data_IF_228207959775
#
_entry.id   IF_228207959775
#
_cell.length_a   1.000
_cell.length_b   1.000
_cell.length_c   1.000
_cell.angle_alpha   90.00
_cell.angle_beta   90.00
_cell.angle_gamma   90.00
#
_symmetry.space_group_name_H-M   'P 1'
#
loop_
_entity.id
_entity.type
_entity.pdbx_description
1 polymer ?
#
# COMPACT_ATOMS: atom_id res chain seq x y z
N UNK A 1 72.96 -32.42 -10.53
CA UNK A 1 72.38 -32.93 -10.02
C UNK A 1 71.10 -32.98 -10.48
N UNK A 2 70.36 -34.07 -10.76
CA UNK A 2 69.91 -35.43 -10.12
C UNK A 2 68.61 -34.66 -9.90
N UNK A 3 66.92 -35.35 -10.16
CA UNK A 3 66.70 -36.97 -10.56
C UNK A 3 65.47 -36.76 -11.54
N UNK A 4 65.02 -37.37 -12.83
CA UNK A 4 65.09 -38.44 -13.45
C UNK A 4 63.74 -39.32 -12.70
N UNK A 5 62.31 -38.85 -13.38
CA UNK A 5 62.03 -40.11 -13.52
C UNK A 5 60.19 -39.62 -14.42
N UNK A 6 59.99 -39.73 -15.51
CA UNK A 6 59.83 -41.61 -16.46
C UNK A 6 58.47 -41.69 -16.42
N UNK A 7 57.31 -41.26 -16.99
CA UNK A 7 56.87 -41.79 -18.70
C UNK A 7 56.11 -43.17 -18.86
N UNK A 8 54.88 -42.68 -19.00
CA UNK A 8 54.10 -43.79 -19.41
C UNK A 8 53.63 -45.13 -19.78
N UNK A 9 52.76 -45.54 -20.21
CA UNK A 9 51.66 -45.45 -21.13
C UNK A 9 50.44 -46.43 -20.88
N UNK A 10 49.29 -46.31 -21.40
CA UNK A 10 48.23 -47.20 -21.85
C UNK A 10 47.43 -48.25 -21.36
N UNK A 11 46.26 -48.30 -21.06
CA UNK A 11 45.37 -49.40 -22.09
C UNK A 11 43.95 -49.12 -22.27
N UNK A 12 43.08 -49.12 -22.84
CA UNK A 12 41.62 -49.04 -23.20
C UNK A 12 40.49 -49.77 -22.76
N UNK A 13 39.21 -49.06 -23.31
CA UNK A 13 38.28 -49.59 -23.06
C UNK A 13 36.84 -49.75 -22.20
N UNK A 14 35.64 -49.56 -22.36
CA UNK A 14 35.10 -49.57 -23.25
C UNK A 14 33.10 -48.78 -22.35
N UNK A 15 32.49 -47.95 -23.48
CA UNK A 15 31.31 -47.98 -24.00
C UNK A 15 30.20 -48.23 -22.81
N UNK A 16 29.43 -46.75 -23.00
CA UNK A 16 28.00 -46.19 -22.76
C UNK A 16 27.05 -47.30 -21.72
N UNK A 17 25.85 -46.74 -21.11
CA UNK A 17 24.83 -47.54 -20.61
C UNK A 17 24.12 -46.23 -20.23
N UNK A 18 23.75 -44.96 -21.02
CA UNK A 18 22.77 -44.09 -20.93
C UNK A 18 22.33 -43.95 -22.56
N UNK A 19 21.15 -44.71 -22.56
CA UNK A 19 20.46 -44.07 -24.23
C UNK A 19 20.19 -42.70 -24.13
N UNK A 20 20.16 -42.57 -25.67
CA UNK A 20 19.89 -40.84 -26.22
C UNK A 20 18.33 -40.90 -25.62
N UNK A 21 17.91 -40.10 -24.78
CA UNK A 21 16.79 -39.66 -24.27
C UNK A 21 15.62 -38.92 -25.43
N UNK A 22 16.23 -38.94 -26.79
CA UNK A 22 15.50 -38.44 -27.79
C UNK A 22 15.26 -39.13 -29.19
N UNK A 23 15.09 -40.37 -28.93
CA UNK A 23 15.20 -41.49 -29.58
C UNK A 23 13.23 -41.94 -29.96
N UNK A 24 13.11 -41.80 -30.77
CA UNK A 24 11.19 -41.70 -31.39
C UNK A 24 11.31 -43.64 -31.39
N UNK A 25 12.14 -44.40 -31.03
CA UNK A 25 11.91 -45.87 -30.99
C UNK A 25 11.81 -46.59 -29.34
N UNK A 26 12.16 -45.36 -28.66
CA UNK A 26 12.18 -45.74 -27.56
C UNK A 26 11.53 -46.43 -26.61
N UNK A 27 10.40 -47.10 -26.32
CA UNK A 27 8.75 -47.52 -25.56
C UNK A 27 9.48 -47.52 -24.19
N UNK A 28 8.51 -46.39 -23.10
CA UNK A 28 8.68 -46.32 -21.61
C UNK A 28 7.23 -47.47 -21.21
N UNK A 29 7.13 -48.42 -22.00
CA UNK A 29 6.09 -49.48 -21.52
C UNK A 29 7.27 -50.62 -20.34
N UNK A 30 7.23 -50.22 -19.24
CA UNK A 30 7.32 -51.15 -17.64
C UNK A 30 7.01 -52.71 -18.18
N UNK A 31 7.42 -52.97 -18.34
CA UNK A 31 6.85 -54.73 -18.57
C UNK A 31 7.03 -55.63 -17.17
N UNK A 32 6.01 -56.37 -16.89
CA UNK A 32 5.66 -56.83 -15.49
C UNK A 32 7.24 -57.67 -15.04
N UNK A 33 6.55 -57.75 -14.49
CA UNK A 33 7.75 -58.86 -12.48
C UNK A 33 6.35 -59.45 -12.21
N UNK A 34 6.13 -60.68 -12.35
CA UNK A 34 5.26 -61.43 -11.85
C UNK A 34 5.85 -62.01 -9.56
N UNK A 35 5.02 -61.68 -9.12
CA UNK A 35 4.47 -61.46 -8.01
C UNK A 35 3.03 -62.26 -7.86
N UNK A 36 2.45 -63.37 -7.46
CA UNK A 36 1.46 -64.03 -6.81
C UNK A 36 1.39 -63.61 -5.34
N UNK A 37 0.41 -62.58 -5.48
CA UNK A 37 -0.79 -62.94 -3.85
C UNK A 37 -1.72 -62.50 -4.24
N UNK A 38 -2.56 -62.60 -3.90
CA UNK A 38 -4.23 -62.50 -3.82
C UNK A 38 -4.42 -61.47 -2.81
N UNK A 39 -4.99 -59.91 -3.99
CA UNK A 39 -6.02 -59.04 -3.22
C UNK A 39 -7.03 -58.60 -3.90
N UNK A 40 -8.17 -59.37 -3.56
CA UNK A 40 -9.43 -58.58 -3.95
C UNK A 40 -9.21 -57.01 -4.13
N UNK A 41 -10.16 -56.76 -4.70
CA UNK A 41 -10.47 -55.23 -5.33
C UNK A 41 -11.40 -54.90 -4.02
N UNK A 42 -10.47 -54.18 -3.16
CA UNK A 42 -11.13 -52.99 -2.39
C UNK A 42 -11.29 -51.78 -3.24
N UNK A 43 -12.51 -51.47 -3.85
CA UNK A 43 -12.89 -50.22 -4.64
C UNK A 43 -12.52 -49.82 -3.54
N UNK A 44 -11.63 -48.54 -3.86
CA UNK A 44 -11.32 -47.35 -2.58
C UNK A 44 -12.18 -46.47 -2.75
N UNK A 45 -13.45 -45.58 -1.86
CA UNK A 45 -14.37 -44.90 -2.42
C UNK A 45 -13.34 -43.07 -2.58
N UNK A 46 -13.80 -42.79 -3.90
CA UNK A 46 -13.34 -41.16 -3.78
C UNK A 46 -13.77 -40.60 -2.68
N UNK A 47 -12.10 -40.16 -2.81
CA UNK A 47 -11.66 -39.24 -1.64
C UNK A 47 -12.53 -37.25 -1.74
N UNK A 48 -13.11 -36.75 -1.16
CA UNK A 48 -13.89 -35.68 -2.10
C UNK A 48 -12.31 -34.69 -1.70
N UNK A 49 -12.89 -33.68 -2.04
CA UNK A 49 -11.39 -32.79 -2.18
C UNK A 49 -11.33 -32.17 -0.35
N UNK A 50 -12.15 -32.16 0.28
CA UNK A 50 -12.16 -31.96 1.76
C UNK A 50 -11.73 -32.96 2.43
N UNK A 51 -11.52 -34.31 2.25
CA UNK A 51 -10.46 -35.18 3.05
C UNK A 51 -9.09 -35.13 2.24
N UNK A 52 -9.43 -34.62 1.20
CA UNK A 52 -7.62 -34.67 0.20
C UNK A 52 -6.96 -33.71 1.20
N UNK A 53 -7.35 -32.57 1.29
CA UNK A 53 -7.06 -30.80 2.26
C UNK A 53 -6.71 -31.45 3.63
N UNK A 54 -7.31 -32.67 4.36
CA UNK A 54 -7.14 -32.60 5.52
C UNK A 54 -6.22 -33.59 5.95
N UNK A 55 -5.52 -34.17 4.96
CA UNK A 55 -4.76 -35.25 5.02
C UNK A 55 -3.63 -34.96 4.39
N UNK A 56 -3.45 -33.63 3.79
CA UNK A 56 -2.26 -33.03 3.22
C UNK A 56 -1.66 -32.10 4.45
N UNK A 57 -2.74 -31.75 5.17
CA UNK A 57 -2.21 -30.58 6.59
C UNK A 57 -1.57 -31.87 7.60
N UNK A 58 -2.60 -32.96 7.83
CA UNK A 58 -2.16 -33.98 9.06
C UNK A 58 -0.56 -34.73 8.32
N UNK A 59 -0.20 -34.50 7.33
CA UNK A 59 1.05 -34.84 6.96
C UNK A 59 1.81 -33.71 6.91
N UNK A 60 1.48 -32.69 6.64
CA UNK A 60 2.47 -31.72 6.64
C UNK A 60 3.23 -31.57 8.51
N UNK A 61 2.12 -31.56 8.97
CA UNK A 61 2.40 -31.54 10.33
C UNK A 61 3.46 -32.26 11.08
N UNK A 62 3.13 -33.68 10.60
CA UNK A 62 3.75 -35.04 10.62
C UNK A 62 5.32 -34.60 10.24
N UNK A 63 5.31 -34.19 9.16
CA UNK A 63 6.57 -33.90 8.38
C UNK A 63 7.47 -32.81 9.81
N UNK A 64 7.04 -31.29 9.97
CA UNK A 64 7.46 -30.73 10.62
C UNK A 64 7.97 -31.21 11.97
N UNK A 65 7.35 -32.00 12.68
CA UNK A 65 7.57 -32.61 13.87
C UNK A 65 8.52 -33.41 13.86
N UNK A 66 9.08 -34.31 12.96
CA UNK A 66 9.87 -34.95 12.71
C UNK A 66 11.05 -34.43 12.01
N UNK A 67 11.46 -33.45 11.63
CA UNK A 67 12.38 -31.94 10.88
C UNK A 67 13.01 -32.53 9.34
N UNK A 68 11.87 -33.24 9.02
CA UNK A 68 11.69 -33.70 7.46
C UNK A 68 12.60 -35.21 7.40
N UNK A 69 12.40 -35.66 8.84
CA UNK A 69 13.45 -37.28 8.73
C UNK A 69 12.65 -38.13 8.29
N UNK A 70 12.35 -38.63 7.21
CA UNK A 70 11.11 -39.77 6.50
C UNK A 70 11.70 -41.45 7.48
N UNK A 71 12.59 -41.33 8.14
CA UNK A 71 12.84 -42.48 8.82
C UNK A 71 12.16 -42.65 9.98
N UNK A 72 12.70 -41.65 10.59
CA UNK A 72 12.08 -41.94 12.02
C UNK A 72 10.62 -41.48 11.98
N UNK A 73 10.20 -41.14 11.20
CA UNK A 73 8.57 -40.68 10.70
C UNK A 73 7.74 -41.72 10.11
N UNK A 74 8.59 -42.67 9.58
CA UNK A 74 7.69 -44.31 9.19
C UNK A 74 8.25 -45.38 10.28
N UNK A 75 9.29 -45.13 10.88
CA UNK A 75 8.98 -45.79 12.41
C UNK A 75 8.44 -45.60 13.32
N UNK A 76 8.08 -44.19 13.73
CA UNK A 76 6.92 -43.91 14.98
C UNK A 76 5.78 -44.34 13.98
N UNK A 77 4.82 -44.35 12.74
CA UNK A 77 3.80 -44.53 12.56
C UNK A 77 4.06 -45.92 11.93
N UNK A 78 5.01 -46.83 11.89
CA UNK A 78 4.91 -48.63 12.11
C UNK A 78 4.72 -48.52 13.43
N UNK A 79 5.24 -47.88 14.17
CA UNK A 79 4.93 -48.20 16.02
C UNK A 79 3.85 -47.87 16.45
N UNK A 80 3.48 -47.05 16.63
CA UNK A 80 2.00 -46.01 17.14
C UNK A 80 1.03 -46.71 15.99
N UNK A 81 1.15 -46.63 15.26
CA UNK A 81 -0.11 -47.14 13.73
C UNK A 81 -0.70 -45.22 13.68
N UNK A 82 -1.35 -45.19 12.22
CA UNK A 82 -1.26 -43.51 11.75
C UNK A 82 -2.52 -43.48 12.52
N UNK A 83 -3.65 -43.96 12.93
CA UNK A 83 -4.64 -43.25 13.71
C UNK A 83 -4.20 -42.65 14.99
N UNK A 84 -4.25 -43.35 15.76
CA UNK A 84 -2.93 -42.89 17.22
C UNK A 84 -2.21 -41.96 16.98
N UNK A 85 -0.93 -41.90 16.14
CA UNK A 85 -0.51 -41.26 15.69
C UNK A 85 -1.08 -39.71 15.90
N UNK A 86 -1.90 -39.35 14.76
CA UNK A 86 -2.82 -38.29 14.58
C UNK A 86 -3.05 -37.81 16.25
N UNK A 87 -3.93 -38.64 16.75
CA UNK A 87 -4.45 -38.68 18.41
C UNK A 87 -3.47 -37.92 19.45
N UNK A 88 -2.29 -38.28 19.11
CA UNK A 88 -1.29 -37.84 20.04
C UNK A 88 -0.55 -36.65 19.48
N UNK A 89 -1.20 -36.21 18.32
CA UNK A 89 -0.37 -34.83 17.50
C UNK A 89 -1.73 -33.57 17.56
N UNK A 90 -3.00 -33.99 17.83
CA UNK A 90 -3.58 -33.09 18.43
C UNK A 90 -3.72 -32.69 19.97
N UNK A 91 -3.35 -33.36 20.47
CA UNK A 91 -3.25 -32.76 21.81
C UNK A 91 -1.97 -31.79 21.94
N UNK A 92 -0.80 -32.12 21.02
CA UNK A 92 0.16 -30.99 21.21
C UNK A 92 0.57 -29.69 19.98
N UNK A 93 -0.66 -29.89 18.81
CA UNK A 93 -0.80 -29.24 18.10
C UNK A 93 -2.54 -29.34 17.51
N UNK A 94 -3.39 -27.83 17.60
CA UNK A 94 -4.44 -27.88 17.18
C UNK A 94 -4.69 -27.75 15.89
N UNK A 95 -5.02 -29.84 15.35
CA UNK A 95 -4.88 -29.95 13.86
C UNK A 95 -6.33 -29.45 13.61
N UNK A 96 -7.18 -29.23 13.94
CA UNK A 96 -9.01 -28.83 13.83
C UNK A 96 -8.68 -27.50 13.06
N UNK A 97 -7.94 -26.82 13.83
CA UNK A 97 -7.64 -25.51 13.99
C UNK A 97 -6.88 -25.01 12.33
N UNK A 98 -5.76 -26.13 12.36
CA UNK A 98 -4.84 -26.09 11.08
C UNK A 98 -5.59 -26.52 10.25
N UNK A 99 -6.67 -27.56 9.85
CA UNK A 99 -7.52 -27.67 9.11
C UNK A 99 -8.79 -26.70 8.52
N UNK A 100 -9.32 -26.13 9.93
CA UNK A 100 -9.72 -25.07 9.24
C UNK A 100 -9.15 -23.73 8.68
N UNK A 101 -7.76 -23.35 9.34
CA UNK A 101 -6.76 -22.34 8.38
C UNK A 101 -6.69 -22.78 6.91
N UNK A 102 -6.41 -24.10 6.87
CA UNK A 102 -6.19 -24.55 5.27
C UNK A 102 -7.34 -24.85 4.58
N UNK A 103 -8.76 -25.13 5.06
CA UNK A 103 -9.94 -24.74 4.34
C UNK A 103 -10.23 -23.21 4.14
N UNK A 104 -9.60 -22.14 4.95
CA UNK A 104 -9.36 -20.69 4.47
C UNK A 104 -8.22 -20.54 3.90
N UNK A 105 -7.33 -20.90 3.41
CA UNK A 105 -6.40 -21.00 2.40
C UNK A 105 -7.37 -19.67 1.64
N UNK A 106 -6.00 -18.98 1.06
CA UNK A 106 -6.73 -17.86 0.17
C UNK A 106 -7.25 -18.62 -1.23
N UNK A 107 -8.51 -18.68 -1.50
CA UNK A 107 -8.23 -18.72 -3.12
C UNK A 107 -7.59 -19.19 -3.73
N UNK A 108 -7.47 -19.56 -5.14
CA UNK A 108 -6.75 -19.59 -6.04
C UNK A 108 -6.82 -17.85 -6.69
N UNK A 109 -5.43 -17.37 -6.41
CA UNK A 109 -5.55 -16.15 -6.88
C UNK A 109 -5.74 -15.81 -8.49
N UNK A 110 -7.02 -14.97 -8.96
CA UNK A 110 -7.62 -14.76 -9.93
C UNK A 110 -6.63 -14.03 -11.31
N UNK A 111 -5.97 -13.11 -10.69
CA UNK A 111 -5.01 -12.57 -11.02
C UNK A 111 -3.56 -12.03 -10.17
N UNK A 112 -2.82 -12.53 -10.49
CA UNK A 112 -1.34 -12.37 -10.35
C UNK A 112 -0.40 -11.03 -10.63
N UNK A 113 -0.57 -10.97 -11.64
CA UNK A 113 0.41 -9.86 -12.40
C UNK A 113 -0.37 -8.26 -12.30
N UNK A 114 -0.82 -8.05 -11.30
CA UNK A 114 -1.07 -6.89 -11.03
C UNK A 114 -0.95 -5.62 -11.17
N UNK A 115 -1.37 -4.51 -12.17
CA UNK A 115 -1.20 -3.57 -12.22
C UNK A 115 -1.24 -2.23 -11.05
N UNK A 116 -0.40 -1.44 -10.22
CA UNK A 116 -0.48 -0.72 -9.15
C UNK A 116 -0.01 0.62 -9.69
N UNK A 117 -0.83 1.47 -10.45
CA UNK A 117 -0.17 2.62 -10.63
C UNK A 117 -0.32 3.75 -9.75
N UNK A 118 0.97 4.62 -9.64
CA UNK A 118 1.47 5.59 -8.73
C UNK A 118 1.90 7.11 -8.89
N UNK A 119 1.82 8.02 -8.25
CA UNK A 119 2.56 9.39 -8.83
C UNK A 119 3.88 9.08 -7.63
N UNK A 120 5.21 9.43 -8.03
CA UNK A 120 6.49 9.61 -7.90
C UNK A 120 6.75 10.64 -6.54
N UNK A 121 5.69 10.23 -5.35
CA UNK A 121 5.94 10.65 -3.70
C UNK A 121 5.82 9.85 -2.82
N UNK A 122 6.56 10.21 -2.08
CA UNK A 122 6.92 9.92 -1.02
C UNK A 122 5.44 9.24 0.12
N UNK A 123 4.60 9.73 -0.55
CA UNK A 123 3.29 9.33 0.08
C UNK A 123 2.89 7.73 -0.55
N UNK A 124 3.37 7.44 -1.78
CA UNK A 124 3.44 5.83 -2.23
C UNK A 124 4.20 5.17 -1.51
N UNK A 125 4.83 5.19 -0.57
CA UNK A 125 6.06 4.16 -0.28
C UNK A 125 5.41 2.99 0.09
N UNK A 126 4.41 2.90 0.84
CA UNK A 126 3.86 1.58 1.00
C UNK A 126 3.68 0.58 -0.38
N UNK A 127 3.12 1.65 -1.48
CA UNK A 127 3.07 0.67 -2.62
C UNK A 127 4.38 0.44 -3.51
N UNK A 128 5.29 1.53 -3.70
CA UNK A 128 6.54 1.04 -4.27
C UNK A 128 7.71 0.46 -3.37
N UNK A 129 7.89 0.32 -2.43
CA UNK A 129 8.53 -0.47 -1.37
C UNK A 129 8.28 -2.00 -1.29
N UNK A 130 6.91 -1.96 -1.56
CA UNK A 130 6.43 -3.07 -1.17
C UNK A 130 6.70 -4.58 -2.49
N UNK A 131 7.39 -3.88 -3.44
CA UNK A 131 7.90 -4.56 -4.93
C UNK A 131 9.37 -5.09 -4.46
N UNK A 132 10.49 -3.69 -4.22
CA UNK A 132 11.99 -4.36 -3.71
C UNK A 132 12.03 -5.14 -3.00
N UNK A 133 11.29 -4.99 -1.51
CA UNK A 133 10.92 -6.05 -0.10
C UNK A 133 10.32 -7.09 -0.09
N UNK A 134 9.36 -7.48 -1.54
CA UNK A 134 9.13 -8.67 -1.71
C UNK A 134 7.61 -8.92 -0.60
N UNK A 135 6.97 -7.42 -0.46
CA UNK A 135 5.74 -8.11 0.19
C UNK A 135 4.70 -8.26 -0.91
N UNK A 136 4.60 -7.98 -1.74
CA UNK A 136 3.61 -8.24 -3.09
C UNK A 136 3.93 -10.24 -3.06
N UNK A 137 5.31 -10.32 -3.46
CA UNK A 137 5.53 -11.70 -3.54
C UNK A 137 5.02 -12.79 -2.29
N UNK A 138 5.17 -11.91 -0.88
CA UNK A 138 5.30 -12.82 0.22
C UNK A 138 3.77 -13.04 -0.02
N UNK A 139 2.67 -12.28 -0.48
CA UNK A 139 1.12 -12.72 -0.85
C UNK A 139 0.85 -13.61 -2.12
N UNK A 140 1.66 -13.88 -2.80
CA UNK A 140 1.19 -14.76 -3.66
C UNK A 140 1.43 -14.04 -5.15
N UNK A 141 1.82 -12.57 -5.38
CA UNK A 141 1.86 -11.52 -6.14
C UNK A 141 3.01 -11.05 -6.66
N UNK A 142 4.00 -12.61 -7.06
CA UNK A 142 5.07 -11.92 -7.42
C UNK A 142 5.46 -11.41 -8.79
N UNK A 143 4.25 -11.16 -9.87
CA UNK A 143 4.18 -10.80 -11.19
C UNK A 143 3.80 -9.47 -10.93
N UNK A 144 3.58 -8.73 -9.81
CA UNK A 144 2.80 -7.38 -10.02
C UNK A 144 3.86 -6.23 -10.20
N UNK A 145 3.17 -5.66 -10.51
CA UNK A 145 4.05 -4.27 -11.49
C UNK A 145 3.58 -3.06 -10.87
N UNK A 146 4.74 -1.80 -10.08
CA UNK A 146 4.24 -0.54 -10.21
C UNK A 146 4.25 0.12 -11.19
N UNK A 147 3.23 0.94 -11.59
CA UNK A 147 4.07 1.81 -12.83
C UNK A 147 3.55 3.40 -12.56
N UNK A 148 4.54 4.00 -12.68
CA UNK A 148 5.13 4.92 -12.79
C UNK A 148 3.71 5.99 -13.32
N UNK A 149 3.11 7.18 -12.99
CA UNK A 149 2.11 7.71 -13.79
C UNK A 149 2.76 9.56 -13.64
N UNK A 150 2.67 10.68 -14.60
CA UNK A 150 2.78 11.89 -14.49
C UNK A 150 1.96 12.31 -14.15
N UNK A 151 1.03 12.72 -13.78
CA UNK A 151 0.10 13.46 -13.13
C UNK A 151 -1.28 12.49 -12.30
N UNK A 152 -1.96 13.48 -11.60
CA UNK A 152 -3.18 12.82 -10.66
C UNK A 152 -4.52 12.77 -11.80
N UNK A 153 -3.93 13.55 -12.93
CA UNK A 153 -5.97 13.19 -13.66
C UNK A 153 -5.08 11.84 -14.78
N UNK A 154 -3.80 11.39 -14.51
CA UNK A 154 -3.82 9.82 -15.38
C UNK A 154 -3.98 8.94 -14.48
N UNK A 155 -3.52 8.93 -13.18
CA UNK A 155 -4.29 8.13 -12.14
C UNK A 155 -5.22 7.95 -12.61
N UNK A 156 -6.18 8.71 -12.00
CA UNK A 156 -7.86 8.96 -11.90
C UNK A 156 -7.84 8.08 -13.58
N UNK A 157 -7.89 8.37 -14.85
CA UNK A 157 -8.00 8.13 -16.51
C UNK A 157 -7.41 6.42 -16.45
N UNK A 158 -6.24 6.15 -15.60
CA UNK A 158 -6.19 4.75 -15.68
C UNK A 158 -6.70 4.12 -15.02
N UNK A 159 -7.27 4.51 -13.83
CA UNK A 159 -8.07 3.48 -12.47
C UNK A 159 -9.62 3.24 -13.08
N UNK A 160 -10.13 4.59 -13.92
CA UNK A 160 -11.54 4.23 -14.48
C UNK A 160 -11.69 3.57 -15.57
N UNK A 161 -10.31 3.78 -16.56
CA UNK A 161 -10.78 2.94 -17.76
C UNK A 161 -9.95 1.36 -17.70
N UNK A 162 -9.68 1.00 -16.47
CA UNK A 162 -9.11 -0.27 -16.19
C UNK A 162 -7.40 -0.41 -16.51
N UNK A 163 -7.30 0.42 -16.83
CA UNK A 163 -5.57 0.19 -17.35
C UNK A 163 -4.31 -0.34 -15.91
N UNK A 164 -4.80 0.18 -14.97
CA UNK A 164 -3.95 -0.52 -13.68
C UNK A 164 -5.79 -1.02 -12.76
N UNK A 165 -5.09 -2.03 -12.21
CA UNK A 165 -5.53 -2.87 -11.24
C UNK A 165 -5.95 -2.30 -10.01
N UNK A 166 -5.27 -1.31 -9.25
CA UNK A 166 -5.29 -0.80 -8.21
C UNK A 166 -4.04 0.67 -8.49
N UNK A 167 -4.71 1.65 -7.84
CA UNK A 167 -3.67 2.76 -7.55
C UNK A 167 -3.83 3.58 -6.25
N UNK A 168 -2.00 4.32 -6.25
CA UNK A 168 -2.38 5.18 -5.49
C UNK A 168 -3.44 6.46 -5.89
N UNK A 169 -3.93 6.91 -4.63
CA UNK A 169 -4.90 7.99 -4.49
C UNK A 169 -4.94 9.00 -4.05
N UNK A 170 -4.91 10.52 -4.06
CA UNK A 170 -5.25 11.01 -2.86
C UNK A 170 -6.56 10.90 -2.19
N UNK A 171 -6.59 10.83 -0.71
CA UNK A 171 -7.86 10.49 -0.50
C UNK A 171 -9.67 10.54 -0.64
N UNK A 172 -9.53 12.58 -1.19
CA UNK A 172 -10.28 12.37 -2.07
C UNK A 172 -11.41 11.75 -3.34
N UNK A 173 -10.23 11.67 -3.79
CA UNK A 173 -10.59 11.12 -5.20
C UNK A 173 -11.16 9.80 -5.22
N UNK A 174 -11.42 8.62 -4.09
CA UNK A 174 -11.97 7.69 -4.62
C UNK A 174 -13.40 8.26 -4.44
N UNK A 175 -13.89 8.84 -3.15
CA UNK A 175 -15.14 10.05 -2.99
C UNK A 175 -15.69 10.59 -4.53
N UNK A 176 -14.38 11.70 -4.68
CA UNK A 176 -14.84 12.31 -6.26
C UNK A 176 -15.27 11.63 -6.97
N UNK A 177 -14.89 10.19 -7.37
CA UNK A 177 -14.85 9.41 -8.75
C UNK A 177 -16.07 8.29 -8.33
N UNK A 178 -16.90 8.43 -7.01
CA UNK A 178 -18.11 7.66 -6.47
C UNK A 178 -19.06 8.14 -6.98
N UNK A 179 -19.13 9.56 -6.30
CA UNK A 179 -19.87 10.88 -6.59
C UNK A 179 -20.59 11.60 -8.26
N UNK A 180 -19.45 11.21 -8.99
CA UNK A 180 -19.33 11.46 -10.42
C UNK A 180 -18.60 12.76 -9.98
N UNK A 181 -18.46 13.63 -9.55
CA UNK A 181 -17.66 14.65 -8.99
C UNK A 181 -16.26 15.14 -9.72
N UNK A 182 -16.16 15.80 -11.02
CA UNK A 182 -15.08 15.39 -11.70
C UNK A 182 -14.38 14.98 -12.81
N UNK A 183 -15.56 13.53 -13.10
CA UNK A 183 -15.19 12.59 -13.61
C UNK A 183 -16.87 12.28 -14.00
N UNK A 184 -16.72 11.15 -15.19
CA UNK A 184 -18.08 9.57 -14.91
C UNK A 184 -18.06 8.97 -13.64
N UNK A 185 -19.42 9.30 -12.49
CA UNK A 185 -19.59 8.56 -11.64
C UNK A 185 -18.93 6.57 -12.19
N UNK A 186 -17.76 6.14 -10.96
CA UNK A 186 -17.30 4.82 -11.22
C UNK A 186 -17.34 4.44 -9.36
N UNK A 187 -18.19 3.45 -8.96
CA UNK A 187 -17.60 3.32 -7.64
C UNK A 187 -16.17 2.56 -7.43
N UNK A 188 -15.92 3.44 -6.22
CA UNK A 188 -14.38 3.14 -5.99
C UNK A 188 -14.45 2.31 -4.59
N UNK A 189 -13.18 1.81 -4.21
CA UNK A 189 -13.21 1.27 -2.44
C UNK A 189 -11.46 2.09 -2.12
N UNK A 190 -11.69 2.63 -1.28
CA UNK A 190 -10.72 2.83 -0.60
C UNK A 190 -10.13 1.91 1.06
N UNK A 191 -9.31 1.04 0.47
CA UNK A 191 -9.19 0.01 1.42
C UNK A 191 -8.27 0.20 2.51
N UNK A 192 -7.14 1.11 2.06
CA UNK A 192 -6.42 1.69 3.16
C UNK A 192 -5.67 3.31 2.82
N UNK A 193 -5.22 4.02 3.82
CA UNK A 193 -4.52 4.88 3.92
C UNK A 193 -3.02 4.49 3.40
N UNK A 194 -2.12 5.05 2.93
CA UNK A 194 -0.83 4.42 2.44
C UNK A 194 -0.10 5.70 3.54
N UNK A 195 -0.80 7.08 3.63
CA UNK A 195 -0.03 7.93 4.54
C UNK A 195 -0.59 8.43 5.29
N UNK A 196 -0.16 9.12 6.68
CA UNK A 196 -0.89 10.63 7.44
C UNK A 196 0.27 11.13 7.37
N UNK A 197 -0.41 12.51 7.32
CA UNK A 197 0.74 13.98 7.27
C UNK A 197 1.52 13.43 6.08
N UNK A 198 2.55 14.07 5.66
CA UNK A 198 3.59 14.27 4.82
C UNK A 198 3.50 15.31 3.67
N UNK A 199 3.14 15.95 4.29
CA UNK A 199 2.92 17.54 3.38
C UNK A 199 3.15 18.57 4.09
N UNK A 200 3.54 19.77 3.60
CA UNK A 200 4.05 20.97 3.74
C UNK A 200 3.26 22.37 2.81
N UNK A 201 3.69 23.32 3.27
CA UNK A 201 3.10 24.81 2.96
C UNK A 201 4.66 25.11 2.82
N UNK A 202 5.22 25.32 1.00
CA UNK A 202 6.65 25.32 1.08
C UNK A 202 6.15 26.82 0.71
N UNK A 203 7.10 28.02 0.80
CA UNK A 203 7.01 29.31 -0.20
C UNK A 203 8.60 29.50 -0.85
N UNK A 204 8.42 30.16 -1.56
CA UNK A 204 9.34 30.68 -2.30
C UNK A 204 10.07 31.82 -1.10
N UNK A 205 11.43 31.49 -1.64
CA UNK A 205 12.25 32.27 -0.91
C UNK A 205 12.24 33.91 -0.63
N UNK A 206 11.34 34.84 -1.54
CA UNK A 206 11.31 35.78 -1.75
C UNK A 206 10.40 36.12 -0.15
N UNK A 207 9.44 35.55 0.51
CA UNK A 207 8.21 35.33 1.08
C UNK A 207 9.17 35.08 2.05
N UNK A 208 10.47 35.41 2.56
CA UNK A 208 10.78 34.78 3.95
C UNK A 208 10.43 35.31 5.00
N UNK A 209 10.07 37.00 4.60
CA UNK A 209 9.50 37.78 5.68
C UNK A 209 7.92 36.92 6.52
N UNK A 210 7.02 36.71 5.47
CA UNK A 210 5.77 36.28 5.65
C UNK A 210 5.57 35.78 6.92
N UNK A 211 4.69 35.73 8.19
CA UNK A 211 4.34 34.88 8.95
C UNK A 211 2.94 34.48 9.46
N UNK A 212 2.35 35.07 8.37
CA UNK A 212 0.63 35.13 8.84
C UNK A 212 0.14 34.21 7.22
N UNK A 213 -1.14 33.62 7.37
CA UNK A 213 -2.03 33.26 6.08
C UNK A 213 -2.49 35.09 5.30
N UNK A 214 -2.49 35.84 6.39
CA UNK A 214 -3.33 37.24 6.20
C UNK A 214 -2.43 38.12 4.94
N UNK A 215 -1.16 37.95 5.19
CA UNK A 215 0.06 38.32 4.42
C UNK A 215 0.11 37.33 2.85
N UNK A 216 -0.79 36.40 3.10
CA UNK A 216 -0.49 35.71 1.45
C UNK A 216 -1.45 36.48 0.71
N UNK A 217 -2.03 37.38 0.75
CA UNK A 217 -3.40 38.14 0.08
C UNK A 217 -2.51 38.50 -1.38
N UNK A 218 -3.27 37.95 -2.48
CA UNK A 218 -2.54 37.88 -3.71
C UNK A 218 -1.52 36.94 -4.30
N UNK A 219 -1.04 35.95 -3.48
CA UNK A 219 -0.49 35.15 -4.07
C UNK A 219 -0.74 34.05 -4.78
N UNK A 220 -0.17 33.71 -5.63
CA UNK A 220 -0.46 32.43 -6.46
C UNK A 220 0.27 31.22 -6.23
N UNK A 221 -0.40 30.20 -5.54
CA UNK A 221 -0.35 28.63 -5.14
C UNK A 221 -0.54 27.75 -6.15
N UNK A 222 0.02 26.51 -5.95
CA UNK A 222 -0.51 25.77 -6.36
C UNK A 222 -0.77 24.44 -5.97
N UNK A 223 -1.36 23.15 -6.18
CA UNK A 223 -1.54 22.19 -5.39
C UNK A 223 -1.70 20.78 -6.43
N UNK A 224 -1.61 19.59 -5.91
CA UNK A 224 -1.17 18.74 -6.87
C UNK A 224 -2.70 17.95 -7.58
N UNK A 225 -3.72 18.61 -7.03
CA UNK A 225 -5.21 18.22 -8.05
C UNK A 225 -6.41 18.77 -6.99
N UNK A 226 -7.50 19.07 -7.32
CA UNK A 226 -8.73 19.73 -6.98
C UNK A 226 -9.61 18.76 -5.89
N UNK A 227 -9.55 17.93 -6.06
CA UNK A 227 -9.95 16.55 -5.18
C UNK A 227 -8.55 15.85 -4.37
N UNK A 228 -8.09 16.82 -3.64
CA UNK A 228 -6.89 16.40 -2.36
C UNK A 228 -7.14 17.51 -1.28
N UNK A 229 -6.26 16.56 -0.47
CA UNK A 229 -5.97 16.86 1.32
C UNK A 229 -5.18 18.30 0.83
N UNK A 230 -4.33 18.51 0.00
CA UNK A 230 -3.21 19.42 0.08
C UNK A 230 -4.04 20.59 -0.30
N UNK A 231 -5.33 20.66 -1.39
CA UNK A 231 -6.43 21.85 -1.66
C UNK A 231 -7.05 22.38 -0.38
N UNK A 232 -7.57 21.19 0.13
CA UNK A 232 -8.40 21.25 1.53
C UNK A 232 -7.90 21.96 2.64
N UNK A 233 -6.56 21.49 2.71
CA UNK A 233 -6.10 22.00 4.01
C UNK A 233 -5.43 23.30 3.45
N UNK A 234 -4.91 23.67 2.59
CA UNK A 234 -4.25 24.91 1.89
C UNK A 234 -5.28 25.69 2.09
N UNK A 235 -6.88 25.49 1.54
CA UNK A 235 -8.21 26.28 1.45
C UNK A 235 -8.28 26.79 3.65
N UNK A 236 -7.96 26.16 3.85
CA UNK A 236 -8.86 25.92 5.32
C UNK A 236 -7.67 26.57 6.30
N UNK A 237 -6.59 26.82 6.24
CA UNK A 237 -5.48 27.55 6.46
C UNK A 237 -5.65 29.36 6.35
N UNK A 238 -5.89 28.82 5.01
CA UNK A 238 -5.97 30.50 4.54
C UNK A 238 -7.39 30.86 5.18
N UNK A 239 -8.66 30.04 4.80
CA UNK A 239 -9.86 30.62 5.18
C UNK A 239 -9.25 31.05 6.44
N UNK A 240 -9.01 30.47 7.23
CA UNK A 240 -8.99 30.85 9.05
C UNK A 240 -7.95 31.46 9.43
N UNK A 241 -6.76 31.82 8.57
CA UNK A 241 -6.42 33.06 8.55
C UNK A 241 -7.12 34.70 8.03
N UNK A 242 -8.13 34.15 7.34
CA UNK A 242 -9.05 35.52 6.80
C UNK A 242 -8.68 36.17 5.53
N UNK A 243 -8.21 34.78 4.55
CA UNK A 243 -7.86 34.93 3.13
C UNK A 243 -8.80 34.24 2.34
N UNK A 244 -9.64 34.67 1.37
CA UNK A 244 -10.49 34.04 1.09
C UNK A 244 -10.07 33.31 -0.07
N UNK A 245 -9.72 31.87 -0.39
CA UNK A 245 -9.00 31.02 -1.33
C UNK A 245 -9.39 31.06 -2.51
N UNK A 246 -10.65 31.52 -2.73
CA UNK A 246 -11.50 31.59 -4.13
C UNK A 246 -11.42 33.20 -4.78
N UNK A 247 -10.95 34.15 -3.87
CA UNK A 247 -11.10 35.67 -3.95
C UNK A 247 -9.90 36.21 -3.83
N UNK A 248 -8.87 35.97 -2.81
CA UNK A 248 -7.46 37.03 -2.44
C UNK A 248 -6.44 36.12 -2.78
N UNK A 249 -6.60 34.69 -3.04
CA UNK A 249 -5.98 33.62 -3.92
C UNK A 249 -5.85 33.48 -5.25
N UNK A 250 -5.00 32.70 -5.99
CA UNK A 250 -5.15 31.94 -7.15
C UNK A 250 -4.37 30.67 -6.88
N UNK A 251 -5.21 29.59 -6.79
CA UNK A 251 -4.75 28.23 -6.49
C UNK A 251 -4.90 27.77 -7.86
N UNK A 252 -3.38 26.78 -8.63
CA UNK A 252 -3.48 26.16 -9.53
C UNK A 252 -3.53 24.74 -9.01
N UNK A 253 -3.72 24.25 -10.24
CA UNK A 253 -3.24 22.10 -10.37
C UNK A 253 -2.06 22.46 -11.05
N UNK A 254 -1.03 21.58 -10.29
CA UNK A 254 0.18 21.81 -10.71
C UNK A 254 0.60 20.12 -10.66
N UNK A 255 1.11 18.92 -11.34
CA UNK A 255 1.61 18.05 -10.79
C UNK A 255 2.95 18.20 -10.39
N UNK A 256 2.85 16.95 -8.85
CA UNK A 256 3.82 17.54 -7.94
C UNK A 256 5.68 17.28 -8.81
N UNK A 257 5.49 16.73 -10.18
CA UNK A 257 7.22 17.06 -10.55
C UNK A 257 7.43 18.14 -10.87
N UNK A 258 6.35 19.17 -11.40
CA UNK A 258 6.86 20.00 -12.18
C UNK A 258 6.17 21.68 -11.02
N UNK A 259 6.59 21.22 -10.00
CA UNK A 259 5.80 22.31 -8.59
C UNK A 259 7.30 23.17 -7.94
N UNK A 260 8.21 22.01 -8.17
CA UNK A 260 9.60 22.89 -7.98
C UNK A 260 10.11 23.87 -8.88
N UNK A 261 9.97 23.47 -9.85
CA UNK A 261 10.58 23.96 -10.95
C UNK A 261 9.49 25.74 -11.27
N UNK A 262 8.33 25.41 -10.81
CA UNK A 262 7.44 26.72 -10.76
C UNK A 262 7.65 27.34 -9.70
N UNK A 263 7.71 27.10 -8.65
CA UNK A 263 8.00 27.83 -7.40
C UNK A 263 9.83 28.64 -7.98
N UNK A 264 10.89 27.97 -8.36
CA UNK A 264 12.11 28.45 -8.84
C UNK A 264 12.16 29.39 -9.70
N UNK A 265 11.40 29.29 -9.96
CA UNK A 265 10.81 30.36 -11.63
C UNK A 265 10.09 31.26 -11.07
N UNK A 266 9.38 31.67 -9.85
CA UNK A 266 8.79 32.49 -9.41
C UNK A 266 7.31 32.31 -10.27
N UNK A 267 6.87 31.27 -10.89
CA UNK A 267 5.55 31.20 -11.62
C UNK A 267 4.69 31.07 -10.60
N UNK A 268 4.95 30.61 -9.17
CA UNK A 268 4.11 30.14 -7.91
C UNK A 268 5.09 31.10 -6.87
N UNK A 269 3.75 31.36 -5.65
CA UNK A 269 4.54 31.95 -4.54
C UNK A 269 4.98 30.85 -3.20
N UNK A 270 3.70 29.64 -3.59
CA UNK A 270 4.21 28.53 -2.87
C UNK A 270 3.34 27.64 -3.26
N UNK A 271 3.50 26.28 -2.06
CA UNK A 271 2.20 25.10 -2.63
C UNK A 271 2.14 24.72 -1.29
N UNK A 272 1.00 23.98 -1.57
CA UNK A 272 1.08 22.70 -0.15
C UNK A 272 1.06 21.69 -0.75
N UNK A 273 2.04 21.07 -0.83
CA UNK A 273 2.76 19.60 -1.61
C UNK A 273 2.76 18.11 -0.78
N UNK A 274 2.99 17.72 -1.51
CA UNK A 274 3.40 16.29 -0.93
C UNK A 274 4.54 16.20 -1.27
N UNK A 275 5.60 15.61 0.11
CA UNK A 275 6.83 15.31 -0.09
C UNK A 275 6.99 14.13 -1.03
N UNK A 276 8.50 14.43 -1.70
CA UNK A 276 9.54 15.12 -1.23
C UNK A 276 10.03 16.41 -1.60
N UNK A 277 8.47 16.77 -2.36
CA UNK A 277 8.88 18.18 -3.71
C UNK A 277 8.78 19.41 -2.61
N UNK A 278 8.54 19.22 -1.33
CA UNK A 278 8.76 20.38 -0.04
C UNK A 278 9.90 20.57 0.18
N UNK A 279 10.46 19.40 0.53
CA UNK A 279 12.10 18.94 0.97
C UNK A 279 13.09 19.37 -0.31
N UNK A 280 12.86 18.77 -1.46
CA UNK A 280 13.16 19.22 -2.87
C UNK A 280 13.56 20.30 -2.78
N UNK A 281 12.85 21.30 -2.58
CA UNK A 281 12.62 22.89 -3.29
C UNK A 281 13.91 23.55 -1.72
N UNK A 282 13.56 23.10 -0.26
CA UNK A 282 14.73 23.23 0.49
C UNK A 282 16.11 23.24 0.20
N UNK A 283 16.16 22.00 -0.40
CA UNK A 283 17.44 21.32 -1.13
C UNK A 283 17.93 21.70 -2.17
N UNK A 284 17.46 22.51 -2.84
CA UNK A 284 17.96 23.39 -4.02
C UNK A 284 17.66 25.02 -4.47
N UNK A 285 17.41 25.16 -2.52
CA UNK A 285 17.55 26.47 -1.88
C UNK A 285 16.61 27.22 -3.02
N UNK A 286 15.09 26.66 -3.70
CA UNK A 286 13.97 27.49 -4.15
C UNK A 286 13.00 27.86 -3.29
N UNK A 287 12.96 27.30 -2.27
CA UNK A 287 11.86 27.73 -0.84
C UNK A 287 12.53 27.07 0.34
N UNK A 288 11.11 27.61 1.10
CA UNK A 288 11.50 27.24 2.39
C UNK A 288 10.00 26.56 2.86
N UNK A 289 10.01 25.71 3.78
CA UNK A 289 9.06 25.39 4.53
C UNK A 289 8.51 26.46 5.80
N UNK A 290 7.35 26.92 5.32
CA UNK A 290 6.49 27.47 6.30
C UNK A 290 5.79 26.66 7.19
N UNK A 291 5.33 26.28 7.14
CA UNK A 291 4.09 25.14 7.90
C UNK A 291 4.45 23.72 7.65
N UNK A 292 4.12 23.06 8.22
CA UNK A 292 3.80 21.42 8.41
C UNK A 292 2.26 21.01 8.15
N UNK A 293 1.80 19.69 7.04
CA UNK A 293 0.00 19.68 7.46
C UNK A 293 -0.10 19.32 8.62
N UNK A 294 0.84 18.58 9.28
CA UNK A 294 0.40 17.87 10.77
C UNK A 294 0.31 19.06 11.80
N UNK A 295 1.04 20.79 11.57
CA UNK A 295 0.16 22.04 12.45
C UNK A 295 -1.08 21.67 12.30
N UNK A 296 -1.33 22.04 10.77
CA UNK A 296 -3.28 22.23 10.74
C UNK A 296 -4.15 21.43 11.37
N UNK A 297 -3.92 19.58 10.85
CA UNK A 297 -4.49 18.80 11.34
C UNK A 297 -3.76 17.33 11.41
N UNK A 298 -3.17 17.44 12.79
CA UNK A 298 -2.15 15.99 13.17
C UNK A 298 -3.00 14.65 13.06
N UNK A 299 -2.15 14.08 12.34
CA UNK A 299 -2.48 12.65 11.79
C UNK A 299 -3.96 12.56 10.71
N UNK A 300 -3.60 13.65 9.99
CA UNK A 300 -4.92 13.75 9.12
C UNK A 300 -3.97 12.59 7.49
N UNK A 301 -5.42 12.04 6.68
CA UNK A 301 -4.96 11.28 5.71
C UNK A 301 -4.35 12.03 4.80
N UNK A 302 -3.92 11.30 3.99
CA UNK A 302 -3.11 12.16 2.55
C UNK A 302 -3.46 11.31 1.17
N UNK A 303 -2.62 10.27 1.13
CA UNK A 303 -3.03 9.36 0.18
C UNK A 303 -3.29 7.87 0.84
N UNK A 304 -4.04 7.21 -0.28
CA UNK A 304 -4.66 6.05 -0.38
C UNK A 304 -4.28 5.29 -1.20
N UNK A 305 -4.26 3.73 -0.88
CA UNK A 305 -4.43 2.74 -2.03
C UNK A 305 -6.26 2.49 -2.18
N UNK A 306 -6.35 2.86 -3.41
CA UNK A 306 -7.15 2.16 -3.88
C UNK A 306 -7.53 1.50 -5.00
N UNK A 307 -9.16 1.04 -5.33
CA UNK A 307 -9.15 -0.03 -6.48
C UNK A 307 -10.62 0.17 -7.01
N UNK A 308 -11.17 -0.20 -8.33
CA UNK A 308 -12.50 -0.25 -8.67
C UNK A 308 -12.98 -1.27 -7.95
N UNK A 309 -14.71 -1.31 -7.15
CA UNK A 309 -15.37 -1.90 -6.98
C UNK A 309 -15.43 -3.31 -7.63
N UNK A 310 -15.89 -2.89 -9.04
CA UNK A 310 -15.30 -4.17 -9.79
C UNK A 310 -14.40 -5.34 -9.70
N UNK A 311 -13.50 -4.87 -9.62
CA UNK A 311 -12.04 -5.54 -9.38
C UNK A 311 -12.33 -6.31 -7.93
N UNK A 312 -12.49 -5.79 -7.43
CA UNK A 312 -12.36 -5.88 -5.34
C UNK A 312 -13.69 -7.00 -5.42
N UNK A 313 -14.80 -7.10 -6.39
CA UNK A 313 -15.98 -8.12 -6.08
C UNK A 313 -15.47 -9.36 -7.23
N UNK A 314 -14.90 -8.50 -8.55
CA UNK A 314 -14.90 -10.07 -9.38
C UNK A 314 -13.18 -10.88 -8.94
N UNK A 315 -12.63 -10.03 -8.80
CA UNK A 315 -11.35 -10.97 -8.64
C UNK A 315 -11.14 -10.83 -6.59
N UNK A 316 -11.65 -11.61 -5.86
CA UNK A 316 -11.46 -10.90 -4.52
C UNK A 316 -10.68 -11.83 -3.54
N UNK A 317 -9.85 -13.40 -4.10
CA UNK A 317 -8.76 -13.35 -3.58
C UNK A 317 -7.03 -12.62 -4.14
N UNK A 318 -7.29 -11.83 -4.92
CA UNK A 318 -6.20 -11.07 -5.52
C UNK A 318 -6.39 -10.23 -5.15
N UNK A 319 -7.43 -9.19 -4.79
CA UNK A 319 -8.22 -8.17 -3.93
C UNK A 319 -7.11 -8.37 -2.22
N UNK A 320 -7.64 -9.37 -1.80
CA UNK A 320 -7.51 -10.00 -0.46
C UNK A 320 -6.06 -9.80 -0.41
N UNK A 321 -5.77 -10.19 -1.62
CA UNK A 321 -4.14 -10.22 -1.11
C UNK A 321 -3.35 -9.43 -1.15
N UNK A 322 -3.37 -8.34 -2.09
CA UNK A 322 -2.62 -7.08 -2.32
C UNK A 322 -3.36 -5.82 -1.09
N UNK A 323 -4.50 -6.28 -0.71
CA UNK A 323 -5.23 -5.46 0.32
C UNK A 323 -4.09 -6.39 1.87
N UNK A 324 -3.77 -7.19 1.84
CA UNK A 324 -2.70 -7.69 2.67
C UNK A 324 -1.28 -7.32 2.98
N UNK A 325 -1.08 -7.35 1.50
CA UNK A 325 0.18 -6.81 1.23
C UNK A 325 0.47 -4.65 1.61
N UNK A 326 -0.13 -4.52 1.07
CA UNK A 326 -0.56 -2.84 1.48
C UNK A 326 -0.41 -3.00 2.80
N UNK A 327 -1.19 -3.30 4.01
CA UNK A 327 -1.39 -3.24 5.32
C UNK A 327 -0.03 -3.85 6.06
N UNK A 328 0.33 -4.77 5.46
CA UNK A 328 1.94 -5.12 6.26
C UNK A 328 3.02 -4.15 5.59
N UNK A 329 2.62 -3.64 4.60
CA UNK A 329 4.23 -2.95 3.86
C UNK A 329 3.58 -1.27 4.81
N UNK A 330 2.48 -0.89 4.69
CA UNK A 330 2.39 0.63 5.91
C UNK A 330 2.84 0.48 7.18
N UNK A 331 2.32 -1.16 7.71
CA UNK A 331 3.14 -1.25 8.99
C UNK A 331 4.57 -1.35 9.13
N UNK A 332 5.51 -1.73 8.19
CA UNK A 332 6.79 -1.64 8.11
C UNK A 332 7.10 -0.60 7.93
N UNK A 333 6.61 0.62 7.17
CA UNK A 333 7.09 2.23 6.69
C UNK A 333 6.77 2.61 7.98
N UNK A 334 5.96 2.39 8.86
CA UNK A 334 5.54 3.06 10.50
C UNK A 334 6.64 3.03 10.93
N UNK A 335 7.38 1.90 11.03
CA UNK A 335 8.65 1.35 11.89
C UNK A 335 9.88 2.36 11.64
N UNK A 336 10.21 3.20 12.62
CA UNK A 336 11.29 4.53 12.55
C UNK A 336 12.28 3.69 12.32
N UNK A 337 12.89 2.64 12.74
CA UNK A 337 13.98 1.80 12.30
C UNK A 337 14.46 1.35 10.63
N UNK A 338 12.89 1.28 10.25
CA UNK A 338 13.17 0.92 8.81
C UNK A 338 12.94 1.91 7.47
N UNK A 339 13.03 3.31 8.11
CA UNK A 339 12.70 4.30 7.41
C UNK A 339 13.70 4.70 6.19
N UNK A 340 15.07 4.68 7.30
CA UNK A 340 16.27 5.27 6.47
C UNK A 340 16.70 3.79 4.86
N UNK A 341 16.20 2.61 5.33
CA UNK A 341 16.54 1.51 4.47
C UNK A 341 15.23 1.65 3.42
N UNK A 342 14.35 2.02 3.52
CA UNK A 342 13.09 2.07 2.80
C UNK A 342 13.09 3.30 2.06
N UNK A 343 14.03 4.47 2.28
CA UNK A 343 14.18 5.84 1.95
C UNK A 343 15.44 5.54 0.80
N UNK A 344 16.47 4.60 1.08
CA UNK A 344 17.53 3.88 0.36
C UNK A 344 16.73 3.06 -1.16
N UNK A 345 16.05 2.05 -1.11
CA UNK A 345 15.01 1.42 -1.96
C UNK A 345 14.08 1.68 -2.75
N UNK A 346 13.67 3.03 -2.67
CA UNK A 346 12.78 3.71 -3.26
C UNK A 346 13.39 5.34 -3.94
N UNK A 347 14.73 5.46 -3.51
CA UNK A 347 15.06 6.51 -4.34
C UNK A 347 15.24 6.35 -5.68
N UNK A 348 15.68 5.04 -6.36
CA UNK A 348 16.16 4.67 -7.99
C UNK A 348 15.07 5.42 -8.83
N UNK A 349 15.56 5.30 -9.89
CA UNK A 349 15.00 6.25 -11.28
C UNK A 349 13.62 5.79 -11.84
N UNK A 350 13.34 3.86 -10.99
CA UNK A 350 12.01 3.33 -11.56
C UNK A 350 10.87 3.45 -10.44
N UNK A 351 11.40 4.28 -9.41
CA UNK A 351 10.53 4.89 -8.31
C UNK A 351 10.51 6.44 -8.39
N UNK A 352 10.91 6.81 -7.22
CA UNK A 352 11.30 8.49 -6.97
C UNK A 352 11.91 9.06 -7.29
N UNK A 353 12.89 8.54 -8.40
CA UNK A 353 14.43 9.11 -9.00
C UNK A 353 14.88 10.69 -8.40
N UNK A 354 14.74 10.86 -6.53
CA UNK A 354 15.03 11.92 -5.98
C UNK A 354 16.35 11.09 -4.85
N UNK A 355 17.16 12.18 -4.75
CA UNK A 355 18.45 12.03 -3.80
C UNK A 355 17.67 10.93 -2.98
N UNK A 356 18.86 10.19 -2.11
CA UNK A 356 18.29 9.53 -0.86
C UNK A 356 18.39 10.17 0.62
N UNK A 357 19.27 11.49 0.35
CA UNK A 357 19.43 12.20 1.60
C UNK A 357 17.86 13.13 1.88
N UNK A 358 17.44 13.33 0.61
CA UNK A 358 16.09 14.57 0.60
C UNK A 358 14.97 12.99 1.21
N UNK A 359 14.93 11.83 0.67
CA UNK A 359 13.93 10.76 0.82
C UNK A 359 13.77 10.66 2.32
N UNK A 360 15.16 10.38 2.64
CA UNK A 360 15.98 10.30 4.26
C UNK A 360 15.42 11.37 5.25
N UNK A 361 15.45 12.78 4.80
CA UNK A 361 14.87 14.05 5.43
C UNK A 361 13.64 13.91 6.06
N UNK A 362 12.69 13.64 4.74
CA UNK A 362 11.19 13.37 4.96
C UNK A 362 10.94 12.00 5.60
N UNK A 363 11.51 11.13 5.52
CA UNK A 363 10.81 9.51 6.26
C UNK A 363 11.19 9.73 7.48
N UNK A 364 12.74 9.95 7.88
CA UNK A 364 13.21 10.30 9.66
C UNK A 364 12.64 11.52 10.18
N UNK A 365 12.31 12.46 9.31
CA UNK A 365 11.60 13.77 10.41
C UNK A 365 12.53 14.37 10.58
N UNK A 366 14.24 14.10 10.06
CA UNK A 366 15.46 14.78 10.49
C UNK A 366 15.40 16.19 8.90
N UNK A 367 15.22 17.18 9.18
CA UNK A 367 15.57 18.46 8.11
C UNK A 367 16.16 19.41 8.22
N UNK A 368 16.68 20.23 7.45
CA UNK A 368 16.41 21.71 7.32
C UNK A 368 15.09 22.70 6.54
N UNK A 369 14.93 23.57 7.21
CA UNK A 369 13.61 24.42 6.95
C UNK A 369 13.68 25.13 5.46
N UNK A 370 14.89 25.40 5.72
CA UNK A 370 15.37 25.86 4.27
C UNK A 370 15.45 28.05 4.83
N UNK A 371 15.85 27.78 6.07
CA UNK A 371 15.87 29.41 7.10
C UNK A 371 16.88 29.22 7.71
N UNK A 372 17.67 28.33 7.35
CA UNK A 372 18.92 27.35 8.14
C UNK A 372 18.76 27.02 9.60
N UNK A 373 17.89 26.84 9.88
CA UNK A 373 17.28 25.58 11.25
C UNK A 373 16.96 24.39 10.64
N UNK A 374 17.88 23.52 11.89
CA UNK A 374 17.71 22.05 11.67
C UNK A 374 16.38 21.72 12.45
N UNK A 375 15.21 20.75 11.97
CA UNK A 375 13.90 20.12 12.63
C UNK A 375 14.63 18.77 12.85
N UNK A 376 13.82 18.39 13.73
CA UNK A 376 13.34 16.86 14.25
C UNK A 376 11.94 16.66 14.32
N UNK A 377 11.21 16.27 13.67
CA UNK A 377 9.84 15.29 13.73
C UNK A 377 9.92 14.53 13.15
N UNK A 378 9.78 13.36 13.71
CA UNK A 378 9.91 12.24 13.89
C UNK A 378 8.38 11.64 13.07
N UNK A 379 6.86 12.52 12.96
CA UNK A 379 5.67 12.05 12.64
C UNK A 379 5.54 13.07 12.01
N UNK A 380 6.60 14.11 11.42
CA UNK A 380 6.45 14.75 9.73
C UNK A 380 5.77 14.27 8.73
N UNK A 381 5.83 12.92 8.64
CA UNK A 381 5.13 11.39 7.81
C UNK A 381 4.91 10.46 8.49
N UNK A 382 3.88 9.79 8.62
CA UNK A 382 3.47 8.48 9.48
C UNK A 382 2.67 7.92 8.82
N UNK A 383 2.87 5.86 8.82
CA UNK A 383 1.90 5.26 8.01
C UNK A 383 1.31 4.64 8.84
N UNK A 384 -0.13 4.76 8.89
CA UNK A 384 -1.45 4.05 9.42
C UNK A 384 -2.05 3.77 8.35
N UNK A 385 -2.27 2.78 8.19
CA UNK A 385 -3.78 1.93 6.97
C UNK A 385 -4.75 2.16 7.45
N UNK A 386 -5.09 2.37 8.65
CA UNK A 386 -6.49 2.69 8.63
C UNK A 386 -7.71 3.63 8.46
N UNK A 387 -8.21 3.57 7.68
CA UNK A 387 -9.49 4.44 6.49
C UNK A 387 -10.09 5.12 7.43
N UNK A 388 -10.17 5.48 8.65
CA UNK A 388 -10.77 6.22 9.22
C UNK A 388 -12.29 6.91 7.87
N UNK A 389 -13.81 6.49 8.92
CA UNK A 389 -14.68 6.95 7.85
C UNK A 389 -15.58 8.07 8.66
N UNK A 390 -14.74 8.48 9.84
CA UNK A 390 -14.91 10.28 9.90
C UNK A 390 -14.03 10.71 9.54
N UNK A 391 -12.67 10.61 9.02
CA UNK A 391 -12.25 11.24 7.84
C UNK A 391 -12.55 11.42 6.52
N UNK A 392 -13.69 10.53 5.95
CA UNK A 392 -14.31 10.26 4.86
C UNK A 392 -15.46 11.96 4.77
N UNK A 393 -16.07 11.54 6.46
CA UNK A 393 -16.89 12.62 6.32
C UNK A 393 -16.25 14.18 6.30
N UNK A 394 -15.79 13.99 6.96
CA UNK A 394 -14.24 15.37 6.72
C UNK A 394 -14.33 15.71 5.74
N UNK A 395 -13.81 14.95 4.65
CA UNK A 395 -13.26 15.36 3.23
C UNK A 395 -14.32 15.65 2.22
N UNK A 396 -15.75 14.75 2.63
CA UNK A 396 -17.34 15.14 2.16
C UNK A 396 -17.60 16.69 2.51
N UNK A 397 -17.36 16.69 3.55
CA UNK A 397 -17.59 18.18 4.15
C UNK A 397 -17.16 19.02 3.49
N UNK A 398 -15.61 19.49 3.36
CA UNK A 398 -14.60 20.26 2.61
C UNK A 398 -15.44 20.41 1.16
N UNK A 399 -15.19 19.00 0.57
CA UNK A 399 -16.01 19.06 -0.86
C UNK A 399 -17.00 19.75 -1.41
N UNK A 400 -17.74 20.17 0.14
CA UNK A 400 -19.51 20.41 -0.23
C UNK A 400 -19.20 21.95 0.20
N UNK A 401 -18.26 22.43 1.21
CA UNK A 401 -17.66 23.70 1.52
C UNK A 401 -17.16 24.80 0.33
N UNK A 402 -16.89 23.88 -0.46
CA UNK A 402 -16.29 24.81 -1.74
C UNK A 402 -16.49 24.71 -2.97
N UNK A 403 -17.90 24.04 -2.69
CA UNK A 403 -19.23 23.95 -4.41
C UNK A 403 -18.31 22.79 -4.82
N UNK A 404 -17.32 21.73 -5.08
CA UNK A 404 -17.18 20.53 -5.73
C UNK A 404 -18.49 19.94 -5.83
N UNK A 405 -18.90 19.03 -4.51
CA UNK A 405 -20.27 18.65 -4.41
C UNK A 405 -21.32 19.74 -4.31
N UNK A 406 -22.73 19.33 -4.65
CA UNK A 406 -23.88 20.36 -4.45
C UNK A 406 -24.99 19.00 -4.15
N UNK A 407 -25.88 20.01 -3.26
CA UNK A 407 -27.18 19.27 -3.12
C UNK A 407 -26.75 18.47 -1.39
N UNK A 408 -27.82 17.81 -1.57
CA UNK A 408 -27.61 17.20 -0.27
C UNK A 408 -27.17 15.42 -0.30
N UNK A 409 -26.20 15.72 0.87
CA UNK A 409 -25.23 14.30 0.54
C UNK A 409 -25.26 13.65 1.92
N UNK A 410 -25.57 12.93 1.60
CA UNK A 410 -26.06 11.63 3.16
C UNK A 410 -23.95 11.31 3.11
N UNK A 411 -23.10 11.73 3.90
CA UNK A 411 -22.37 11.81 3.97
C UNK A 411 -21.96 10.41 4.87
N UNK A 412 -22.80 9.90 5.52
CA UNK A 412 -22.25 8.69 6.07
C UNK A 412 -22.49 7.48 5.50
N UNK A 413 -23.44 6.88 4.26
CA UNK A 413 -23.81 6.17 3.68
C UNK A 413 -22.03 6.03 2.35
N UNK A 414 -21.88 7.57 1.97
CA UNK A 414 -21.02 7.79 1.08
C UNK A 414 -19.25 6.83 1.66
N UNK A 415 -19.29 7.44 2.98
CA UNK A 415 -17.83 7.52 3.34
C UNK A 415 -17.74 5.91 4.05
N UNK A 416 -18.66 5.01 4.04
CA UNK A 416 -19.14 2.96 4.36
C UNK A 416 -19.01 2.92 3.02
N UNK A 417 -19.51 3.26 2.19
CA UNK A 417 -19.13 2.22 0.41
C UNK A 417 -18.24 2.79 0.58
N UNK A 418 -17.39 3.49 0.56
CA UNK A 418 -15.89 3.80 -0.18
C UNK A 418 -14.72 3.21 0.69
N UNK A 419 -14.61 3.91 2.08
CA UNK A 419 -13.88 3.35 3.17
C UNK A 419 -14.01 2.24 3.97
N UNK A 420 -13.03 1.34 3.46
CA UNK A 420 -13.03 -0.22 3.94
C UNK A 420 -12.50 -0.69 5.47
N UNK A 421 -13.25 0.34 6.59
CA UNK A 421 -12.52 0.58 7.49
C UNK A 421 -12.60 -0.97 8.40
N UNK A 422 -13.91 -1.39 8.28
CA UNK A 422 -14.09 -2.91 8.65
C UNK A 422 -13.30 -3.97 8.17
N UNK A 423 -12.76 -3.91 6.51
CA UNK A 423 -12.20 -4.96 6.41
C UNK A 423 -10.15 -4.31 7.02
N UNK A 424 -9.77 -3.51 6.87
CA UNK A 424 -9.01 -2.57 7.32
C UNK A 424 -8.61 -3.86 8.50
N UNK A 425 -9.59 -3.25 9.57
CA UNK A 425 -9.78 -3.82 10.78
C UNK A 425 -8.68 -5.14 10.82
N UNK A 426 -10.30 -5.95 9.98
CA UNK A 426 -10.18 -7.64 9.93
C UNK A 426 -8.72 -7.73 9.87
N UNK A 427 -8.07 -7.27 8.00
CA UNK A 427 -6.81 -7.38 7.73
C UNK A 427 -5.73 -6.91 8.60
N UNK A 428 -5.95 -6.10 9.39
CA UNK A 428 -4.69 -5.89 10.20
C UNK A 428 -4.92 -6.57 11.65
N UNK A 429 -5.88 -7.28 12.38
CA UNK A 429 -6.09 -8.43 13.19
C UNK A 429 -5.75 -9.63 12.58
N UNK A 430 -5.84 -9.89 11.60
CA UNK A 430 -5.27 -11.17 10.86
C UNK A 430 -3.48 -11.45 10.73
N UNK A 431 -3.49 -9.88 10.54
CA UNK A 431 -1.55 -9.84 10.33
C UNK A 431 -0.84 -9.65 11.63
N UNK A 432 -1.75 -9.69 12.98
CA UNK A 432 -1.27 -9.55 14.06
C UNK A 432 -0.58 -8.19 14.76
N UNK A 433 -1.74 -7.01 13.86
CA UNK A 433 -1.74 -5.87 14.43
C UNK A 433 -2.31 -5.37 14.94
N UNK A 434 -2.63 -3.56 15.53
CA UNK A 434 -3.60 -3.18 16.40
C UNK A 434 -4.74 -2.71 15.65
N UNK A 435 -5.87 -3.00 15.49
CA UNK A 435 -6.62 -2.30 14.57
C UNK A 435 -7.78 -1.55 15.71
N UNK A 436 -8.31 -0.09 15.47
CA UNK A 436 -9.47 0.79 15.96
C UNK A 436 -10.29 -0.22 16.73
N UNK A 437 -10.81 -0.33 17.55
CA UNK A 437 -12.27 -1.07 17.89
C UNK A 437 -13.81 0.13 17.10
N UNK A 438 -13.07 1.20 16.81
CA UNK A 438 -14.41 2.11 16.03
C UNK A 438 -13.66 2.58 14.83
N UNK A 439 -14.82 2.65 14.06
CA UNK A 439 -14.61 3.46 12.67
C UNK A 439 -14.37 4.94 12.75
N UNK A 440 -15.28 5.06 13.63
CA UNK A 440 -15.20 7.01 13.98
C UNK A 440 -14.93 7.37 15.06
N UNK A 441 -14.17 8.29 14.80
CA UNK A 441 -13.42 9.18 16.13
C UNK A 441 -13.63 10.97 15.54
N UNK A 442 -13.82 11.68 16.02
CA UNK A 442 -13.98 13.36 16.55
C UNK A 442 -12.78 13.59 16.04
N UNK A 443 -12.15 14.59 15.34
CA UNK A 443 -11.01 15.05 15.14
C UNK A 443 -10.80 16.86 15.30
N UNK A 444 -9.35 17.01 15.37
CA UNK A 444 -9.68 18.57 15.55
C UNK A 444 -8.41 19.06 14.49
N UNK A 445 -9.01 20.31 14.12
CA UNK A 445 -8.36 20.77 12.62
C UNK A 445 -8.27 22.46 13.20
N UNK A 446 -7.06 22.81 13.30
CA UNK A 446 -6.63 24.27 13.37
C UNK A 446 -7.67 25.01 15.34
N UNK A 447 -7.35 23.65 15.68
CA UNK A 447 -8.20 23.92 17.44
C UNK A 447 -9.29 23.67 17.06
N UNK A 448 -10.19 23.95 16.04
CA UNK A 448 -11.91 23.26 15.98
C UNK A 448 -12.19 22.07 16.33
N UNK A 449 -13.06 21.20 17.20
CA UNK A 449 -13.50 20.18 17.11
C UNK A 449 -14.45 19.80 15.84
N UNK A 450 -13.94 18.67 14.64
CA UNK A 450 -14.83 18.29 13.87
C UNK A 450 -15.72 17.12 14.62
N UNK A 451 -16.91 17.32 14.70
CA UNK A 451 -17.67 15.73 14.93
C UNK A 451 -18.26 15.20 13.49
N UNK A 452 -17.89 14.09 13.61
CA UNK A 452 -18.04 13.44 12.13
C UNK A 452 -19.89 13.26 12.34
N UNK A 453 -20.77 13.49 13.30
CA UNK A 453 -22.15 12.99 13.39
C UNK A 453 -22.94 14.44 13.10
N UNK A 454 -22.28 15.58 13.36
CA UNK A 454 -22.84 16.70 13.13
C UNK A 454 -21.75 17.29 11.72
N UNK A 455 -21.70 16.56 10.63
CA UNK A 455 -21.07 17.40 9.80
C UNK A 455 -21.62 19.07 8.80
N UNK A 456 -23.01 18.71 9.06
CA UNK A 456 -23.98 20.43 9.04
C UNK A 456 -23.75 21.05 9.26
N UNK A 457 -23.52 21.17 10.88
CA UNK A 457 -23.09 22.27 12.03
C UNK A 457 -21.64 22.48 12.34
N UNK A 458 -20.95 21.69 12.15
CA UNK A 458 -19.71 21.99 11.11
C UNK A 458 -19.29 23.03 10.23
N UNK A 459 -20.15 22.65 8.94
CA UNK A 459 -20.15 23.91 7.84
C UNK A 459 -20.79 25.08 8.57
N UNK A 460 -21.87 25.12 9.14
CA UNK A 460 -22.40 26.24 9.41
C UNK A 460 -21.58 27.27 10.15
N UNK A 461 -20.30 26.46 10.69
CA UNK A 461 -19.31 26.95 12.13
C UNK A 461 -18.11 28.00 11.16
N UNK A 462 -18.14 28.37 9.54
CA UNK A 462 -17.22 28.87 8.88
C UNK A 462 -18.03 30.13 8.36
N UNK A 463 -17.13 30.86 8.58
CA UNK A 463 -17.35 32.36 7.78
C UNK A 463 -16.70 32.41 6.35
N UNK A 464 -15.71 32.01 6.19
CA UNK A 464 -15.13 31.79 4.50
C UNK A 464 -15.60 30.81 4.42
N UNK A 465 -16.50 30.28 2.68
CA UNK A 465 -16.81 29.65 1.73
C UNK A 465 -17.15 29.76 0.86
N UNK A 466 -16.92 29.07 -0.04
CA UNK A 466 -17.74 29.18 -1.65
C UNK A 466 -18.89 29.91 -1.85
N UNK A 467 -18.95 30.43 -2.31
CA UNK A 467 -20.67 31.25 -2.48
C UNK A 467 -21.41 30.51 -3.29
N UNK A 468 -22.83 29.60 -2.58
CA UNK A 468 -23.35 28.59 -3.54
C UNK A 468 -23.68 28.63 -4.82
#
# INVERSE_FOLDING_TARGET
MKNKKGNSKDVSLSVNCLGDGFDPHSSLAHTHCSCHHDHGESSRPVETQEEIIDRAVENSVLKALFGNNETSRREFLKVVGSGAALALISDLFPLEKAKAWAKEAPGKLEKTNLKIGFIPITCATPIIMAHPLKFYEKYGLKDAEVVKASGWAMIRDWAINKQTDCTHMLSPMPLSISMGAGSQATPFYMPAVENINGQAITLHMKHRGVKTAKEMKGFTFCVPFDYSMHNYLLRYFLAEGGVDPDKDVKIRVVPPPEMVANLKAGNVDGYLAPDPFNQRAVYEGAGFIFMLSKDIWPGHPCCAFATSKEFATTMPNSFKAVFKAIVDATHYAHKAENRESIAEAIAPRNYLNQPVEVIKQVLTGKFPDGLGNMHNVPDRIDFDPFPWQSMAVWILTQMKRWNYIKGDVNYKKIAEEVFLASDCSKYMKELGYKAPATNYKKHKIMGKEFDPAKPSEYLKGFAIKSEG
#
